data_IF_834237085492
#
_entry.id   IF_834237085492
#
_cell.length_a   1.000
_cell.length_b   1.000
_cell.length_c   1.000
_cell.angle_alpha   90.00
_cell.angle_beta   90.00
_cell.angle_gamma   90.00
#
_symmetry.space_group_name_H-M   'P 1'
#
loop_
_entity.id
_entity.type
_entity.pdbx_description
1 polymer ?
#
# COMPACT_ATOMS: atom_id res chain seq x y z
N UNK A 1 -32.91 -14.77 17.55
CA UNK A 1 -32.55 -13.70 16.72
C UNK A 1 -31.48 -13.10 17.24
N UNK A 2 -30.05 -13.61 17.11
CA UNK A 2 -29.03 -12.73 17.26
C UNK A 2 -28.61 -11.61 16.49
N UNK A 3 -29.00 -10.80 16.70
CA UNK A 3 -28.25 -9.46 16.07
C UNK A 3 -27.05 -9.31 15.55
N UNK A 4 -26.47 -9.89 14.43
CA UNK A 4 -24.91 -9.60 13.48
C UNK A 4 -24.64 -8.49 14.07
N UNK A 5 -23.75 -8.60 14.73
CA UNK A 5 -22.58 -6.83 15.06
C UNK A 5 -22.55 -6.23 14.25
N UNK A 6 -23.00 -5.04 14.70
CA UNK A 6 -23.01 -3.77 13.48
C UNK A 6 -21.81 -3.65 12.27
N UNK A 7 -21.96 -4.16 11.19
CA UNK A 7 -20.85 -3.97 10.14
C UNK A 7 -20.83 -2.61 9.70
N UNK A 8 -20.22 -1.42 10.64
CA UNK A 8 -20.22 -0.21 10.39
C UNK A 8 -19.51 -0.65 8.81
N UNK A 9 -20.01 -0.01 7.93
CA UNK A 9 -19.16 -0.14 6.21
C UNK A 9 -18.19 0.31 6.56
N UNK A 10 -16.82 0.12 6.22
CA UNK A 10 -15.88 0.97 6.15
C UNK A 10 -16.39 1.85 4.91
N UNK A 11 -16.16 3.15 5.10
CA UNK A 11 -16.51 4.40 4.52
C UNK A 11 -15.46 4.04 2.98
N UNK A 12 -16.37 3.79 1.54
CA UNK A 12 -16.17 3.20 0.31
C UNK A 12 -14.72 4.98 0.19
N UNK A 13 -13.78 4.14 -0.36
CA UNK A 13 -12.59 5.27 -0.96
C UNK A 13 -13.07 5.78 -1.95
N UNK A 14 -12.90 7.20 -1.80
CA UNK A 14 -13.44 8.32 -2.65
C UNK A 14 -12.90 8.00 -3.86
N UNK A 15 -13.61 8.81 -5.16
CA UNK A 15 -13.59 8.41 -6.51
C UNK A 15 -11.97 9.12 -6.71
N UNK A 16 -11.39 8.94 -7.47
CA UNK A 16 -10.43 9.78 -7.63
C UNK A 16 -10.68 10.34 -9.32
N UNK A 17 -11.47 11.30 -9.52
CA UNK A 17 -12.00 12.20 -10.44
C UNK A 17 -10.67 12.62 -11.72
N UNK A 18 -9.17 12.42 -10.99
CA UNK A 18 -8.23 12.94 -11.64
C UNK A 18 -7.20 12.03 -12.42
N UNK A 19 -7.82 10.69 -11.65
CA UNK A 19 -7.46 9.37 -11.78
C UNK A 19 -7.22 8.70 -13.21
N UNK A 20 -6.14 8.24 -13.69
CA UNK A 20 -6.32 7.79 -15.36
C UNK A 20 -6.91 6.29 -15.34
N UNK A 21 -7.55 5.84 -16.34
CA UNK A 21 -9.06 4.79 -16.58
C UNK A 21 -7.50 3.63 -17.44
N UNK A 22 -7.96 2.63 -17.38
CA UNK A 22 -7.20 1.61 -17.68
C UNK A 22 -8.71 1.10 -19.30
N UNK A 23 -9.17 1.66 -20.04
CA UNK A 23 -10.65 1.34 -20.74
C UNK A 23 -10.51 -0.28 -21.11
N UNK A 24 -9.47 -0.95 -21.73
CA UNK A 24 -9.66 -2.21 -21.92
C UNK A 24 -9.71 -3.07 -21.05
N UNK A 25 -9.25 -2.77 -19.78
CA UNK A 25 -9.12 -3.76 -18.43
C UNK A 25 -10.75 -3.26 -18.05
N UNK A 26 -11.16 -2.17 -18.05
CA UNK A 26 -13.08 -1.78 -18.11
C UNK A 26 -13.86 -2.92 -18.69
N UNK A 27 -13.30 -2.71 -20.28
CA UNK A 27 -13.81 -3.59 -21.36
C UNK A 27 -13.79 -5.31 -21.06
N UNK A 28 -12.80 -5.62 -20.42
CA UNK A 28 -12.25 -7.09 -20.32
C UNK A 28 -13.16 -7.63 -19.20
N UNK A 29 -13.23 -6.48 -17.91
CA UNK A 29 -14.08 -7.00 -17.02
C UNK A 29 -15.36 -7.23 -17.17
N UNK A 30 -16.18 -5.83 -17.97
CA UNK A 30 -17.57 -6.38 -18.22
C UNK A 30 -17.54 -7.63 -19.04
N UNK A 31 -16.62 -7.58 -20.04
CA UNK A 31 -16.65 -9.25 -21.26
C UNK A 31 -16.98 -10.34 -19.99
N UNK A 32 -15.83 -10.20 -19.17
CA UNK A 32 -16.19 -11.76 -17.87
C UNK A 32 -17.27 -11.72 -17.45
N UNK A 33 -18.08 -10.74 -16.72
CA UNK A 33 -19.44 -10.76 -15.94
C UNK A 33 -20.44 -11.22 -16.90
N UNK A 34 -20.03 -10.66 -17.99
CA UNK A 34 -21.26 -11.22 -19.37
C UNK A 34 -21.40 -12.69 -19.95
N UNK A 35 -19.70 -12.88 -19.71
CA UNK A 35 -19.40 -14.75 -20.00
C UNK A 35 -20.08 -15.09 -18.73
N UNK A 36 -19.69 -14.76 -17.75
CA UNK A 36 -20.15 -16.03 -16.26
C UNK A 36 -21.81 -15.53 -16.09
N UNK A 37 -22.29 -14.56 -17.10
CA UNK A 37 -23.77 -14.57 -16.63
C UNK A 37 -24.35 -15.32 -17.61
N UNK A 38 -24.27 -15.81 -19.04
CA UNK A 38 -24.35 -16.31 -20.11
C UNK A 38 -23.86 -17.90 -19.71
N UNK A 39 -22.77 -18.38 -18.68
CA UNK A 39 -22.19 -19.80 -18.56
C UNK A 39 -21.01 -19.90 -19.23
N UNK A 40 -20.42 -18.64 -20.22
CA UNK A 40 -19.59 -18.80 -21.11
C UNK A 40 -18.01 -18.88 -20.16
N UNK A 41 -17.54 -19.00 -20.75
CA UNK A 41 -15.50 -18.82 -20.52
C UNK A 41 -15.54 -17.58 -20.04
N UNK A 42 -15.41 -17.37 -18.70
CA UNK A 42 -14.83 -16.00 -18.17
C UNK A 42 -13.38 -15.72 -17.74
N UNK A 43 -12.44 -16.87 -18.02
CA UNK A 43 -11.09 -16.88 -17.62
C UNK A 43 -10.46 -15.82 -18.83
N UNK A 44 -10.52 -16.20 -20.15
CA UNK A 44 -9.71 -15.17 -21.29
C UNK A 44 -10.13 -13.85 -21.08
N UNK A 45 -11.36 -13.34 -20.40
CA UNK A 45 -11.36 -11.75 -20.44
C UNK A 45 -10.66 -11.51 -19.06
N UNK A 46 -10.75 -12.42 -18.23
CA UNK A 46 -10.15 -11.87 -16.70
C UNK A 46 -8.54 -11.99 -17.21
N UNK A 47 -7.89 -12.65 -17.29
CA UNK A 47 -6.92 -13.03 -17.86
C UNK A 47 -6.29 -11.92 -18.80
N UNK A 48 -7.20 -11.13 -19.87
CA UNK A 48 -6.63 -9.76 -20.64
C UNK A 48 -6.58 -9.02 -19.40
N UNK A 49 -7.95 -8.78 -18.95
CA UNK A 49 -7.79 -7.84 -17.93
C UNK A 49 -6.54 -7.61 -16.92
N UNK A 50 -6.14 -8.82 -16.32
CA UNK A 50 -4.99 -8.82 -15.61
C UNK A 50 -3.67 -8.66 -16.62
N UNK A 51 -3.53 -8.89 -17.04
CA UNK A 51 -2.35 -8.23 -18.56
C UNK A 51 -2.39 -6.98 -19.12
N UNK A 52 -3.41 -6.18 -18.83
CA UNK A 52 -3.64 -4.69 -19.22
C UNK A 52 -3.26 -4.03 -17.86
N UNK A 53 -4.23 -4.00 -16.60
CA UNK A 53 -3.67 -3.88 -15.54
C UNK A 53 -2.28 -4.04 -15.04
N UNK A 54 -1.67 -5.42 -15.54
CA UNK A 54 -0.47 -5.37 -15.32
C UNK A 54 0.55 -4.64 -15.92
N UNK A 55 0.28 -4.28 -17.69
CA UNK A 55 1.24 -3.21 -18.65
C UNK A 55 1.15 -2.10 -17.81
N UNK A 56 -0.31 -1.29 -17.20
CA UNK A 56 -0.40 0.45 -16.89
C UNK A 56 0.64 0.29 -14.98
N UNK A 57 1.19 -1.04 -14.77
CA UNK A 57 1.66 -1.40 -13.64
C UNK A 57 0.86 -1.04 -12.45
N UNK A 58 -0.13 -1.56 -12.45
CA UNK A 58 -1.54 -1.57 -11.41
C UNK A 58 -1.77 -3.20 -10.94
N UNK A 59 -0.39 -3.29 -10.40
CA UNK A 59 -0.42 -4.48 -9.98
C UNK A 59 -0.78 -5.37 -8.99
N UNK A 60 -1.28 -4.48 -8.02
CA UNK A 60 -2.28 -4.75 -7.11
C UNK A 60 -4.20 -5.51 -7.63
N UNK A 61 -4.14 -4.75 -8.73
CA UNK A 61 -5.89 -5.58 -9.62
C UNK A 61 -5.41 -6.18 -10.64
N UNK A 62 -4.04 -6.53 -11.22
CA UNK A 62 -3.68 -7.39 -11.97
C UNK A 62 -3.75 -9.02 -11.21
N UNK A 63 -3.00 -8.63 -9.61
CA UNK A 63 -2.98 -9.68 -9.43
C UNK A 63 -4.62 -10.02 -9.01
N UNK A 64 -5.03 -9.21 -8.12
CA UNK A 64 -6.65 -9.70 -7.79
C UNK A 64 -7.60 -10.67 -9.38
N UNK A 65 -7.37 -9.91 -10.48
CA UNK A 65 -7.83 -10.27 -11.97
C UNK A 65 -7.73 -11.63 -12.25
N UNK A 66 -6.13 -11.65 -12.17
CA UNK A 66 -5.14 -13.27 -11.80
C UNK A 66 -5.70 -14.14 -10.87
N UNK A 67 -6.13 -13.49 -9.36
CA UNK A 67 -6.94 -14.95 -9.13
C UNK A 67 -8.57 -15.16 -8.87
N UNK A 68 -9.39 -13.85 -9.53
CA UNK A 68 -10.66 -13.97 -10.21
C UNK A 68 -10.42 -15.02 -10.67
N UNK A 69 -9.60 -14.83 -12.28
CA UNK A 69 -9.19 -15.60 -13.53
C UNK A 69 -9.00 -17.22 -12.81
N UNK A 70 -8.03 -17.60 -11.72
CA UNK A 70 -7.98 -18.79 -11.26
C UNK A 70 -9.44 -19.50 -10.59
N UNK A 71 -9.95 -18.69 -9.80
CA UNK A 71 -11.35 -19.22 -9.42
C UNK A 71 -12.18 -19.72 -10.39
N UNK A 72 -12.44 -18.77 -11.89
CA UNK A 72 -13.64 -19.29 -12.26
C UNK A 72 -13.96 -20.53 -12.84
N UNK A 73 -13.34 -21.51 -12.94
CA UNK A 73 -13.26 -22.95 -13.15
C UNK A 73 -14.25 -23.39 -12.08
N UNK A 74 -13.56 -23.34 -11.13
CA UNK A 74 -14.19 -23.93 -10.03
C UNK A 74 -15.35 -23.79 -9.25
N UNK A 75 -15.86 -22.41 -9.75
CA UNK A 75 -17.34 -21.31 -9.24
C UNK A 75 -18.21 -21.59 -10.72
N UNK A 76 -18.02 -22.59 -11.47
CA UNK A 76 -18.74 -23.09 -12.38
C UNK A 76 -19.61 -24.39 -12.04
N UNK A 77 -18.85 -24.82 -11.09
CA UNK A 77 -19.36 -26.33 -10.60
C UNK A 77 -20.22 -25.94 -9.04
N UNK A 78 -20.03 -24.93 -8.06
CA UNK A 78 -20.42 -25.14 -7.18
C UNK A 78 -21.41 -24.11 -6.67
N UNK A 79 -22.16 -23.67 -5.04
CA UNK A 79 -22.63 -22.84 -4.52
C UNK A 79 -22.17 -21.82 -4.73
N UNK A 80 -20.50 -21.13 -4.83
CA UNK A 80 -19.80 -20.00 -4.59
C UNK A 80 -19.63 -18.80 -5.59
N UNK A 81 -20.45 -19.18 -6.63
CA UNK A 81 -21.09 -18.53 -7.46
C UNK A 81 -21.59 -17.38 -7.37
N UNK A 82 -22.16 -17.23 -6.22
CA UNK A 82 -22.98 -15.85 -5.89
C UNK A 82 -21.41 -15.19 -5.16
N UNK A 83 -20.66 -15.60 -4.62
CA UNK A 83 -19.47 -14.89 -3.83
C UNK A 83 -18.84 -14.22 -4.85
N UNK A 84 -18.24 -15.26 -5.82
CA UNK A 84 -17.14 -14.40 -6.60
C UNK A 84 -17.92 -13.45 -7.99
N UNK A 85 -18.90 -13.64 -8.05
CA UNK A 85 -19.75 -12.75 -9.02
C UNK A 85 -19.99 -11.54 -8.17
N UNK A 86 -20.34 -11.35 -6.57
CA UNK A 86 -20.00 -10.10 -5.86
C UNK A 86 -18.57 -9.77 -5.99
N UNK A 87 -17.27 -10.60 -5.82
CA UNK A 87 -16.10 -9.92 -5.74
C UNK A 87 -15.57 -9.40 -7.13
N UNK A 88 -16.16 -10.12 -8.01
CA UNK A 88 -16.25 -9.27 -9.49
C UNK A 88 -17.04 -7.95 -9.87
N UNK A 89 -17.83 -7.88 -9.26
CA UNK A 89 -18.87 -6.77 -9.47
C UNK A 89 -17.72 -5.49 -8.70
N UNK A 90 -18.00 -5.69 -7.45
CA UNK A 90 -16.78 -5.23 -6.30
C UNK A 90 -15.51 -4.59 -6.39
N UNK A 91 -14.63 -5.38 -7.56
CA UNK A 91 -13.34 -5.25 -8.04
C UNK A 91 -13.78 -4.11 -9.35
N UNK A 92 -14.53 -4.19 -10.03
CA UNK A 92 -15.29 -3.62 -11.29
C UNK A 92 -15.31 -2.23 -10.42
N UNK A 93 -16.10 -2.23 -9.89
CA UNK A 93 -16.44 -0.52 -9.07
C UNK A 93 -15.33 -0.04 -8.49
N UNK A 94 -14.60 -0.56 -8.01
CA UNK A 94 -12.97 -0.47 -7.49
C UNK A 94 -12.16 0.15 -8.70
N UNK A 95 -12.18 -0.53 -10.38
CA UNK A 95 -11.07 -0.64 -11.40
C UNK A 95 -11.77 1.28 -11.56
N UNK A 96 -13.27 1.35 -11.79
CA UNK A 96 -14.10 1.95 -12.22
C UNK A 96 -13.58 3.76 -11.50
N UNK A 97 -13.21 3.10 -9.95
CA UNK A 97 -12.69 4.75 -9.10
C UNK A 97 -11.50 5.71 -9.34
N UNK A 98 -10.63 4.71 -10.52
CA UNK A 98 -9.35 5.45 -10.81
C UNK A 98 -8.51 5.10 -9.46
N UNK A 99 -8.59 4.90 -8.36
CA UNK A 99 -7.44 4.86 -7.53
C UNK A 99 -6.50 3.93 -6.89
N UNK A 100 -5.77 3.94 -7.22
CA UNK A 100 -4.49 2.99 -7.16
C UNK A 100 -4.09 2.68 -5.76
N UNK A 101 -4.73 3.20 -4.68
CA UNK A 101 -4.55 3.06 -3.45
C UNK A 101 -5.73 2.61 -2.80
N UNK A 102 -7.00 2.69 -3.08
CA UNK A 102 -8.15 1.48 -3.08
C UNK A 102 -7.60 0.17 -3.66
N UNK A 103 -7.39 0.22 -4.83
CA UNK A 103 -7.05 -1.04 -5.23
C UNK A 103 -5.91 -1.89 -4.31
N UNK A 104 -5.07 -1.24 -4.03
CA UNK A 104 -3.87 -2.01 -3.02
C UNK A 104 -4.52 -2.28 -1.73
N UNK A 105 -5.02 -1.37 -1.25
CA UNK A 105 -5.30 -1.56 0.50
C UNK A 105 -7.04 -1.27 1.12
N UNK A 106 -8.18 -1.84 -0.18
CA UNK A 106 -8.98 -1.79 0.42
C UNK A 106 -9.40 -2.89 0.77
N UNK A 107 -9.70 -3.02 2.12
CA UNK A 107 -10.54 -4.40 3.20
C UNK A 107 -11.89 -4.79 2.00
N UNK A 108 -12.50 -4.39 1.62
CA UNK A 108 -13.66 -5.42 0.92
C UNK A 108 -12.63 -5.95 -0.10
N UNK A 109 -12.14 -5.49 -0.94
CA UNK A 109 -11.06 -5.99 -2.27
C UNK A 109 -10.24 -7.36 -1.31
N UNK A 110 -9.18 -7.00 -0.18
CA UNK A 110 -8.61 -7.51 0.21
C UNK A 110 -9.57 -9.18 0.78
N UNK A 111 -10.59 -8.76 0.89
CA UNK A 111 -11.37 -10.09 1.98
C UNK A 111 -11.85 -10.87 0.89
N UNK A 112 -12.36 -10.56 -0.37
CA UNK A 112 -12.71 -11.07 -1.13
C UNK A 112 -11.45 -11.75 -2.37
N UNK A 113 -10.21 -11.27 -2.36
CA UNK A 113 -8.91 -11.70 -2.95
C UNK A 113 -8.40 -12.89 -1.67
N UNK A 114 -8.99 -12.94 -0.50
CA UNK A 114 -8.59 -14.21 0.55
C UNK A 114 -9.24 -15.22 0.54
N UNK A 115 -10.88 -14.80 0.57
CA UNK A 115 -11.66 -15.86 0.24
C UNK A 115 -11.57 -17.16 -0.94
N UNK A 116 -11.18 -16.39 -2.69
CA UNK A 116 -11.20 -16.43 -3.56
C UNK A 116 -9.85 -17.38 -3.33
N UNK A 117 -8.54 -16.71 -2.82
CA UNK A 117 -7.57 -17.91 -2.98
C UNK A 117 -7.56 -18.95 -1.75
N UNK A 118 -8.85 -18.97 -0.75
CA UNK A 118 -8.78 -20.23 0.09
C UNK A 118 -9.61 -20.93 -1.13
N UNK A 119 -10.60 -20.72 -1.89
CA UNK A 119 -11.24 -21.69 -2.92
C UNK A 119 -10.53 -21.98 -4.14
N UNK A 120 -9.36 -21.26 -4.47
CA UNK A 120 -8.41 -21.71 -5.25
C UNK A 120 -7.50 -22.51 -5.17
N UNK A 121 -6.92 -22.72 -3.65
CA UNK A 121 -5.53 -23.55 -3.40
C UNK A 121 -5.66 -24.68 -2.73
N UNK A 122 -5.06 -25.95 -3.20
CA UNK A 122 -4.85 -27.07 -2.82
C UNK A 122 -4.70 -27.22 -0.91
N UNK A 123 -4.17 -25.56 -0.94
CA UNK A 123 -4.04 -25.92 0.71
C UNK A 123 -4.88 -24.59 1.42
N UNK A 124 -5.75 -25.15 2.15
CA UNK A 124 -6.69 -24.07 2.93
C UNK A 124 -6.22 -23.48 4.05
N UNK A 125 -4.48 -24.17 4.43
CA UNK A 125 -4.28 -23.36 5.48
C UNK A 125 -3.29 -21.93 5.13
N UNK A 126 -2.71 -22.42 4.08
CA UNK A 126 -1.85 -20.81 3.92
C UNK A 126 -3.03 -19.57 3.29
N UNK A 127 -3.11 -18.77 4.50
CA UNK A 127 -3.71 -17.32 4.89
C UNK A 127 -2.92 -16.51 3.83
N UNK A 128 -3.61 -15.96 2.81
CA UNK A 128 -2.74 -14.90 2.38
C UNK A 128 -2.80 -13.38 3.09
N UNK A 129 -1.95 -12.87 3.28
CA UNK A 129 -1.44 -11.82 4.29
C UNK A 129 -1.96 -10.43 3.17
N UNK A 130 -2.30 -9.82 3.85
CA UNK A 130 -3.22 -8.51 3.11
C UNK A 130 -1.14 -7.34 2.34
N UNK A 131 0.05 -7.71 2.80
CA UNK A 131 0.98 -7.03 2.30
C UNK A 131 0.73 -8.14 0.51
N UNK A 132 0.60 -9.13 1.05
CA UNK A 132 0.53 -9.61 -0.72
C UNK A 132 -0.58 -9.26 -1.72
N UNK A 133 -1.19 -8.21 -1.62
CA UNK A 133 -1.93 -7.38 -2.32
C UNK A 133 -1.39 -5.95 -2.05
N UNK A 134 -1.44 -5.54 -0.88
CA UNK A 134 -1.12 -3.96 -1.16
C UNK A 134 0.59 -3.51 -1.05
N UNK A 135 1.29 -4.58 -1.12
CA UNK A 135 2.89 -4.59 -1.24
C UNK A 135 3.16 -5.12 -2.17
N UNK A 136 2.49 -5.61 -3.18
CA UNK A 136 3.57 -5.97 -4.66
C UNK A 136 4.08 -5.34 -5.18
N UNK A 137 5.37 -5.76 -5.67
CA UNK A 137 6.48 -4.60 -6.72
C UNK A 137 7.27 -3.77 -5.29
N UNK A 138 6.87 -3.73 -3.83
CA UNK A 138 7.26 -3.04 -3.34
C UNK A 138 8.44 -3.02 -2.41
N UNK A 139 9.53 -2.48 -2.78
CA UNK A 139 10.97 -3.16 -1.43
C UNK A 139 10.34 -2.55 -0.27
N UNK A 140 10.86 -3.49 0.51
CA UNK A 140 10.17 -2.67 2.16
C UNK A 140 11.97 -3.67 2.77
N UNK A 141 12.47 -2.75 3.15
CA UNK A 141 13.92 -2.80 4.01
C UNK A 141 13.76 -3.48 5.22
N UNK A 142 14.55 -3.93 5.70
CA UNK A 142 14.73 -4.90 6.93
C UNK A 142 14.42 -3.98 8.55
N UNK A 143 13.27 -4.56 9.19
CA UNK A 143 13.36 -4.14 10.66
C UNK A 143 14.48 -4.45 11.32
N UNK A 144 15.22 -3.88 12.01
CA UNK A 144 15.74 -3.71 13.24
C UNK A 144 15.45 -4.12 14.78
N UNK A 145 16.17 -4.85 15.79
CA UNK A 145 15.75 -5.08 16.86
C UNK A 145 17.48 -4.73 17.59
N UNK A 146 17.14 -3.88 18.56
CA UNK A 146 18.21 -3.17 19.37
C UNK A 146 18.50 -4.51 20.17
N UNK A 147 19.91 -4.61 21.05
CA UNK A 147 19.72 -5.38 22.34
C UNK A 147 18.98 -5.35 23.48
N UNK A 148 18.43 -6.02 23.88
CA UNK A 148 18.02 -6.24 25.10
C UNK A 148 18.52 -6.58 26.50
N UNK A 149 18.96 -5.37 27.56
CA UNK A 149 19.04 -5.92 28.50
C UNK A 149 18.18 -7.00 29.65
N UNK A 150 18.35 -8.55 29.92
CA UNK A 150 17.58 -9.30 30.11
C UNK A 150 16.44 -8.95 31.38
N UNK A 151 17.38 -8.24 31.88
CA UNK A 151 16.13 -7.36 33.22
C UNK A 151 14.93 -6.49 32.74
N UNK A 152 15.33 -6.02 31.32
CA UNK A 152 14.43 -5.39 31.20
C UNK A 152 13.44 -6.00 29.94
N UNK A 153 13.99 -7.20 29.21
CA UNK A 153 13.54 -7.76 28.20
C UNK A 153 12.11 -8.64 28.98
N UNK A 154 12.53 -9.33 30.07
CA UNK A 154 11.61 -10.25 31.07
C UNK A 154 10.79 -9.14 31.75
N UNK A 155 10.93 -8.10 32.47
CA UNK A 155 9.64 -7.29 32.65
C UNK A 155 9.02 -6.90 31.76
N UNK A 156 9.39 -6.11 30.52
CA UNK A 156 8.85 -5.87 29.30
C UNK A 156 7.41 -6.88 28.53
N UNK A 157 8.44 -7.94 28.40
CA UNK A 157 7.62 -9.38 28.50
C UNK A 157 6.54 -9.70 29.27
N UNK A 158 6.29 -9.97 30.45
CA UNK A 158 5.66 -9.72 31.44
C UNK A 158 4.28 -8.79 31.84
N UNK A 159 4.74 -7.83 31.35
CA UNK A 159 3.64 -6.61 30.97
C UNK A 159 3.37 -6.65 29.65
N UNK A 160 3.54 -6.81 28.88
CA UNK A 160 3.12 -7.13 27.45
C UNK A 160 2.27 -8.28 27.85
N UNK A 161 2.31 -9.82 28.10
CA UNK A 161 1.43 -10.86 27.71
C UNK A 161 0.23 -10.56 29.04
N UNK A 162 0.78 -9.72 29.87
CA UNK A 162 -0.70 -9.71 30.85
C UNK A 162 -1.53 -8.78 30.47
N UNK A 163 -1.07 -7.72 29.75
CA UNK A 163 -1.83 -6.81 28.83
C UNK A 163 -2.76 -7.49 27.61
N UNK A 164 -1.79 -8.32 27.27
CA UNK A 164 -2.88 -9.27 25.90
C UNK A 164 -3.58 -10.00 26.46
N UNK A 165 -3.48 -10.79 27.54
CA UNK A 165 -3.84 -11.49 28.16
C UNK A 165 -5.06 -10.93 28.49
N UNK A 166 -5.40 -9.52 28.94
CA UNK A 166 -6.89 -8.51 29.53
C UNK A 166 -7.40 -8.41 28.10
N UNK A 167 -6.43 -8.25 26.52
CA UNK A 167 -7.43 -8.29 25.47
C UNK A 167 -7.65 -9.51 24.99
N UNK A 168 -7.31 -9.97 25.01
CA UNK A 168 -8.24 -11.24 24.19
C UNK A 168 -8.47 -12.14 25.21
N UNK A 169 -9.29 -12.20 26.41
CA UNK A 169 -10.30 -12.64 27.58
C UNK A 169 -11.81 -11.51 27.20
N UNK A 170 -11.08 -10.27 26.52
CA UNK A 170 -12.72 -9.53 26.51
C UNK A 170 -13.27 -9.75 25.14
N UNK A 171 -14.55 -10.06 25.56
CA UNK A 171 -15.53 -10.78 24.14
C UNK A 171 -15.57 -9.56 23.13
N UNK A 172 -16.00 -8.18 24.36
CA UNK A 172 -16.81 -7.37 23.15
C UNK A 172 -16.27 -6.49 24.06
N UNK A 173 -15.52 -5.19 22.90
CA UNK A 173 -14.61 -4.11 23.70
C UNK A 173 -13.05 -4.54 23.71
N UNK A 174 -12.42 -4.00 23.28
CA UNK A 174 -11.09 -3.91 24.00
C UNK A 174 -10.46 -3.16 24.86
N UNK A 175 -10.07 -3.50 26.31
CA UNK A 175 -10.20 -2.50 27.83
C UNK A 175 -9.06 -1.65 27.23
N UNK A 176 -9.00 -0.10 27.63
CA UNK A 176 -8.38 1.00 26.67
C UNK A 176 -7.11 1.02 27.75
N UNK A 177 -7.27 0.25 28.88
CA UNK A 177 -5.86 0.29 30.06
C UNK A 177 -5.20 -0.14 29.52
N UNK A 178 -5.42 -1.32 29.14
CA UNK A 178 -4.69 -2.92 28.49
C UNK A 178 -3.99 -2.38 27.47
N UNK A 179 -4.61 -1.81 26.59
CA UNK A 179 -4.29 -1.47 25.15
C UNK A 179 -2.91 -0.24 25.53
N UNK A 180 -3.28 1.19 26.33
CA UNK A 180 -2.50 2.04 26.59
C UNK A 180 -1.38 1.55 27.58
N UNK A 181 -1.42 -0.11 28.31
CA UNK A 181 -0.08 -0.82 28.84
C UNK A 181 0.60 -1.37 27.55
N UNK A 182 -0.28 -1.46 26.12
CA UNK A 182 0.51 -2.41 24.99
C UNK A 182 1.48 -0.74 24.20
N UNK A 183 0.76 0.14 24.34
CA UNK A 183 1.34 0.76 23.70
C UNK A 183 2.24 1.76 24.28
N UNK A 184 2.75 1.48 25.40
CA UNK A 184 3.47 2.07 26.37
C UNK A 184 4.46 1.14 26.62
N UNK A 185 4.29 -0.06 26.56
CA UNK A 185 5.36 -1.13 25.92
C UNK A 185 5.80 -1.68 25.11
N UNK A 186 5.38 -1.46 23.85
CA UNK A 186 5.93 -1.34 22.87
C UNK A 186 6.41 0.18 22.65
N UNK A 187 6.41 1.39 23.26
CA UNK A 187 7.55 2.82 23.36
C UNK A 187 8.30 2.73 24.25
N UNK A 188 8.19 1.80 25.09
CA UNK A 188 9.75 1.45 25.51
C UNK A 188 10.54 0.43 25.09
N UNK A 189 10.10 -0.34 24.03
CA UNK A 189 10.97 -1.11 23.22
C UNK A 189 11.31 -0.55 22.39
N UNK A 190 11.07 0.10 21.76
CA UNK A 190 11.54 1.10 21.08
C UNK A 190 12.95 1.94 21.12
N UNK A 191 13.93 1.96 20.38
CA UNK A 191 14.87 2.98 20.53
C UNK A 191 15.26 4.28 19.55
N UNK A 192 13.93 4.79 19.17
CA UNK A 192 13.81 6.19 18.11
C UNK A 192 14.47 5.69 16.92
N UNK A 193 15.58 4.81 16.88
CA UNK A 193 16.15 4.64 15.24
C UNK A 193 15.20 4.71 14.47
N UNK A 194 15.59 4.79 12.77
CA UNK A 194 15.13 4.19 11.51
C UNK A 194 14.71 2.88 11.78
N UNK A 195 13.71 2.30 10.75
CA UNK A 195 13.77 1.24 10.49
C UNK A 195 13.75 0.08 12.28
N UNK A 196 13.44 0.52 13.23
CA UNK A 196 13.00 -0.05 14.67
C UNK A 196 11.76 -0.75 14.48
N UNK A 197 11.74 -2.07 14.21
CA UNK A 197 10.47 -2.46 14.88
C UNK A 197 9.43 -2.20 15.64
N UNK A 198 10.07 -2.11 16.84
CA UNK A 198 9.07 -1.47 17.75
C UNK A 198 8.66 0.03 17.52
N UNK A 199 8.99 0.80 16.91
CA UNK A 199 8.46 1.81 16.58
C UNK A 199 7.50 2.18 15.48
N UNK A 200 7.35 0.37 14.26
CA UNK A 200 6.21 0.42 13.36
C UNK A 200 5.70 -0.19 13.86
N UNK A 201 6.01 -1.14 14.62
CA UNK A 201 4.57 -2.02 15.75
C UNK A 201 3.89 -0.97 16.71
N UNK A 202 4.72 0.00 17.75
CA UNK A 202 3.42 0.92 18.33
C UNK A 202 2.34 1.89 17.22
N UNK A 203 2.96 2.50 16.26
CA UNK A 203 2.75 3.07 15.40
C UNK A 203 1.41 2.33 15.01
N UNK A 204 1.46 1.37 14.48
CA UNK A 204 0.25 -0.07 13.63
C UNK A 204 -0.43 -0.20 14.78
N UNK A 205 0.17 -0.62 16.24
CA UNK A 205 -0.99 -0.40 17.16
C UNK A 205 -2.22 1.02 17.38
N UNK A 206 -1.46 1.90 17.12
CA UNK A 206 -2.33 3.27 17.37
C UNK A 206 -3.22 3.46 16.03
N UNK A 207 -2.72 2.98 15.70
CA UNK A 207 -3.32 3.17 13.75
C UNK A 207 -4.79 2.03 14.22
N UNK A 208 -4.66 0.61 14.18
CA UNK A 208 -5.52 -0.35 14.78
C UNK A 208 -6.23 0.15 15.43
N UNK A 209 -6.07 0.55 16.46
CA UNK A 209 -6.95 1.40 17.94
C UNK A 209 -8.22 2.26 17.23
N UNK A 210 -7.12 3.06 16.42
CA UNK A 210 -8.20 4.43 15.90
C UNK A 210 -9.31 4.37 14.89
N UNK A 211 -8.86 2.75 14.03
CA UNK A 211 -9.96 2.32 12.94
C UNK A 211 -10.76 0.81 13.93
N UNK A 212 -10.50 0.78 14.51
CA UNK A 212 -11.58 -0.06 15.29
C UNK A 212 -10.78 -1.81 14.86
N UNK A 213 -9.87 -1.55 13.99
CA UNK A 213 -9.70 -3.05 13.29
C UNK A 213 -9.75 -4.53 13.49
N UNK A 214 -10.42 -5.63 13.24
CA UNK A 214 -10.49 -6.58 13.70
C UNK A 214 -9.06 -7.11 13.70
N UNK A 215 -8.06 -6.79 12.78
CA UNK A 215 -6.94 -7.51 13.04
C UNK A 215 -6.22 -7.39 14.25
N UNK A 216 -6.45 -6.10 14.85
CA UNK A 216 -6.01 -5.70 16.31
C UNK A 216 -5.20 -6.78 17.14
N UNK A 217 -6.46 -8.27 16.96
CA UNK A 217 -5.87 -9.28 18.58
C UNK A 217 -4.87 -9.90 17.67
N UNK A 218 -5.01 -10.00 16.70
CA UNK A 218 -4.45 -11.24 15.86
C UNK A 218 -2.44 -10.43 15.67
N UNK A 219 -2.57 -9.31 15.19
CA UNK A 219 -1.46 -8.22 15.28
C UNK A 219 -0.62 -8.66 16.72
N UNK A 220 -1.11 -8.35 17.54
CA UNK A 220 -0.69 -8.38 19.05
C UNK A 220 -0.34 -9.47 19.75
N UNK A 221 -0.90 -10.61 19.07
CA UNK A 221 -0.67 -11.99 19.38
C UNK A 221 0.66 -12.31 18.52
N UNK A 222 1.11 -11.94 17.65
CA UNK A 222 2.33 -11.99 16.87
C UNK A 222 3.31 -11.20 17.23
N UNK A 223 2.93 -9.99 17.52
CA UNK A 223 4.12 -8.87 17.96
C UNK A 223 4.74 -9.68 19.05
N UNK A 224 3.66 -10.54 20.46
CA UNK A 224 4.01 -11.21 21.23
C UNK A 224 4.90 -12.11 21.16
N UNK A 225 4.96 -12.90 19.69
CA UNK A 225 5.85 -14.22 19.72
C UNK A 225 7.51 -13.48 19.33
N UNK A 226 7.38 -12.90 18.03
CA UNK A 226 8.72 -11.68 18.07
C UNK A 226 9.13 -11.06 19.35
N UNK A 227 8.72 -10.74 20.72
CA UNK A 227 9.26 -10.51 21.77
C UNK A 227 9.61 -11.57 22.15
N UNK A 228 9.22 -12.44 22.19
CA UNK A 228 9.91 -13.33 22.79
C UNK A 228 10.88 -13.98 22.41
N UNK A 229 10.89 -14.10 20.76
CA UNK A 229 12.61 -14.57 20.50
C UNK A 229 13.60 -13.31 20.63
N UNK A 230 13.14 -11.78 20.38
CA UNK A 230 14.04 -10.95 20.72
C UNK A 230 14.93 -10.89 22.04
N UNK A 231 13.51 -11.25 23.19
CA UNK A 231 14.21 -11.77 24.27
C UNK A 231 15.42 -12.64 24.04
N UNK A 232 15.19 -13.13 23.68
CA UNK A 232 16.36 -14.69 23.01
C UNK A 232 17.31 -14.42 22.27
N UNK A 233 17.25 -13.01 21.85
CA UNK A 233 18.71 -12.25 21.36
C UNK A 233 18.33 -12.15 19.82
N UNK A 234 17.43 -12.33 19.37
CA UNK A 234 16.89 -12.14 17.76
C UNK A 234 17.14 -10.23 17.84
N UNK A 235 17.85 -10.09 16.38
CA UNK A 235 18.20 -8.53 15.79
C UNK A 235 17.65 -7.63 14.72
N UNK A 236 16.57 -9.08 14.35
CA UNK A 236 16.07 -8.87 13.02
C UNK A 236 14.42 -8.89 12.98
N UNK A 237 13.50 -8.18 12.57
CA UNK A 237 12.11 -8.62 13.28
C UNK A 237 12.53 -9.57 11.37
N UNK A 238 11.18 -10.59 11.49
CA UNK A 238 10.95 -11.75 10.54
C UNK A 238 10.61 -10.79 8.82
N UNK A 239 10.80 -11.01 7.87
CA UNK A 239 10.56 -9.78 6.91
C UNK A 239 8.91 -9.93 6.32
N UNK A 240 8.19 -11.09 6.67
CA UNK A 240 6.76 -11.25 6.68
C UNK A 240 6.30 -10.51 7.84
N UNK A 241 6.56 -10.37 8.95
CA UNK A 241 5.79 -9.84 9.60
C UNK A 241 6.21 -8.65 9.90
N UNK A 242 7.37 -7.62 9.40
CA UNK A 242 7.08 -6.35 8.63
C UNK A 242 6.13 -5.69 7.84
N UNK A 243 5.97 -6.16 6.92
CA UNK A 243 5.73 -6.60 5.26
C UNK A 243 3.85 -6.29 5.88
N UNK A 244 3.71 -7.74 6.89
CA UNK A 244 2.59 -8.05 7.42
C UNK A 244 1.55 -5.69 8.17
N UNK A 245 2.84 -5.96 9.37
CA UNK A 245 2.90 -4.57 9.94
C UNK A 245 2.61 -3.12 8.94
N UNK A 246 3.66 -3.24 7.84
CA UNK A 246 3.43 -1.61 7.04
C UNK A 246 2.26 -2.20 6.73
N UNK A 247 1.80 -3.28 6.08
CA UNK A 247 0.24 -3.48 5.36
C UNK A 247 -0.89 -2.79 5.95
N UNK A 248 -0.84 -2.99 7.41
CA UNK A 248 -1.77 -2.81 8.09
C UNK A 248 -1.79 -1.10 8.44
N UNK A 249 -0.42 -0.59 8.93
CA UNK A 249 -0.57 0.33 9.06
C UNK A 249 -0.91 1.30 8.07
N UNK A 250 -0.09 0.66 6.71
CA UNK A 250 -0.37 1.69 5.41
C UNK A 250 -1.94 1.82 4.97
N UNK A 251 -2.68 0.56 5.08
CA UNK A 251 -4.29 0.54 4.68
C UNK A 251 -5.26 1.85 4.80
N UNK A 252 -4.88 2.53 6.29
CA UNK A 252 -6.14 3.21 6.50
C UNK A 252 -5.42 4.84 6.16
N UNK A 253 -4.45 5.03 5.89
CA UNK A 253 -3.64 6.39 5.55
C UNK A 253 -3.79 6.61 4.06
N UNK A 254 -3.40 5.26 3.72
CA UNK A 254 -3.46 5.17 2.06
C UNK A 254 -5.15 5.28 1.22
N UNK A 255 -6.05 4.91 2.14
CA UNK A 255 -7.75 5.15 1.48
C UNK A 255 -8.13 6.36 2.18
N UNK A 256 -7.90 7.35 3.62
CA UNK A 256 -8.68 7.86 4.11
C UNK A 256 -7.28 8.91 4.35
N UNK A 257 -6.47 8.88 3.77
CA UNK A 257 -5.32 9.87 3.93
C UNK A 257 -4.87 10.44 5.29
N UNK A 258 -4.17 11.29 5.51
CA UNK A 258 -3.41 11.98 6.79
C UNK A 258 -3.65 13.04 7.50
N UNK A 259 -4.41 13.35 8.59
CA UNK A 259 -4.61 14.64 9.43
C UNK A 259 -2.94 15.01 9.73
N UNK A 260 -3.33 16.33 10.39
CA UNK A 260 -1.71 17.14 10.51
C UNK A 260 -1.35 16.40 12.35
N UNK A 261 -1.83 15.88 13.05
CA UNK A 261 -1.69 14.80 14.05
C UNK A 261 -0.62 13.65 13.63
N UNK A 262 -0.85 12.87 12.42
CA UNK A 262 -0.44 11.63 11.78
C UNK A 262 0.43 11.76 11.34
N UNK A 263 1.61 13.26 11.63
CA UNK A 263 3.11 13.19 11.13
C UNK A 263 4.04 12.22 11.81
N UNK A 264 4.13 11.68 13.00
CA UNK A 264 4.60 10.48 13.52
C UNK A 264 4.20 9.25 12.72
N UNK A 265 3.58 9.26 12.36
CA UNK A 265 2.99 7.55 11.21
C UNK A 265 3.42 7.68 10.39
N UNK A 266 2.74 8.54 9.90
CA UNK A 266 3.38 8.93 8.16
C UNK A 266 4.93 9.68 8.18
N UNK A 267 5.86 10.00 9.16
CA UNK A 267 7.22 9.30 8.83
C UNK A 267 7.54 7.84 9.11
N UNK A 268 6.78 7.02 9.93
CA UNK A 268 7.17 5.70 9.76
C UNK A 268 7.14 4.93 8.29
N UNK A 269 5.80 5.83 7.98
CA UNK A 269 5.96 4.86 6.59
C UNK A 269 6.42 5.35 5.38
N UNK A 270 7.30 7.06 5.95
CA UNK A 270 7.78 7.53 4.69
C UNK A 270 9.33 6.73 5.20
N UNK A 271 9.27 6.45 6.06
CA UNK A 271 11.01 5.66 6.24
C UNK A 271 10.57 4.61 5.53
N UNK A 272 9.93 3.56 4.99
CA UNK A 272 9.84 2.55 4.23
C UNK A 272 9.08 2.60 3.12
N UNK A 273 8.95 4.53 2.65
CA UNK A 273 9.26 4.23 0.95
C UNK A 273 7.44 3.94 0.46
N UNK A 274 6.45 4.21 1.58
CA UNK A 274 5.14 4.23 1.20
C UNK A 274 4.49 5.64 2.03
N UNK A 275 4.05 6.14 0.55
CA UNK A 275 3.38 7.52 0.38
C UNK A 275 1.78 7.62 1.09
N UNK A 276 1.43 8.86 0.97
CA UNK A 276 0.31 9.01 1.87
C UNK A 276 0.06 10.25 1.33
N UNK A 277 -1.50 10.50 0.68
CA UNK A 277 -2.06 11.69 0.67
C UNK A 277 -2.42 12.56 1.96
N UNK A 278 -2.02 13.89 2.14
CA UNK A 278 -2.53 15.02 3.48
C UNK A 278 -3.80 15.14 3.42
N UNK A 279 -4.66 14.97 4.19
CA UNK A 279 -6.03 15.56 4.65
C UNK A 279 -6.07 16.92 5.14
N UNK A 280 -6.40 18.04 4.60
CA UNK A 280 -6.45 19.33 5.17
C UNK A 280 -8.09 19.16 5.99
N UNK A 281 -8.91 18.04 5.49
CA UNK A 281 -10.33 17.86 5.96
C UNK A 281 -10.30 17.46 7.10
N UNK A 282 -9.85 17.07 8.15
CA UNK A 282 -9.59 16.47 9.93
C UNK A 282 -11.19 16.59 10.45
N UNK A 283 -12.47 16.32 9.79
CA UNK A 283 -13.77 16.50 10.37
C UNK A 283 -14.35 15.79 9.17
N UNK A 284 -15.53 14.79 9.98
CA UNK A 284 -16.30 14.45 8.61
C UNK A 284 -17.47 15.74 7.94
N UNK A 285 -17.30 16.47 8.69
CA UNK A 285 -18.04 17.71 8.44
C UNK A 285 -17.13 18.40 6.63
N UNK A 286 -15.84 18.50 7.57
CA UNK A 286 -15.22 18.88 6.13
C UNK A 286 -15.05 17.68 4.85
N UNK A 287 -15.03 16.63 5.40
CA UNK A 287 -14.49 15.58 4.60
C UNK A 287 -16.43 15.61 3.24
N UNK A 288 -17.43 15.76 4.25
CA UNK A 288 -19.00 16.35 2.94
C UNK A 288 -18.67 17.44 2.32
N UNK A 289 -17.67 18.36 3.10
CA UNK A 289 -17.50 19.37 2.03
C UNK A 289 -16.48 19.01 0.59
N UNK A 290 -15.65 18.62 1.32
CA UNK A 290 -14.45 18.23 -0.04
C UNK A 290 -14.97 17.28 -1.24
N UNK A 291 -16.16 16.31 -0.58
CA UNK A 291 -16.87 15.22 -1.40
C UNK A 291 -17.76 16.26 -2.62
N UNK A 292 -18.66 17.06 -1.61
CA UNK A 292 -19.34 17.74 -2.35
C UNK A 292 -18.60 18.80 -3.55
N UNK A 293 -17.20 19.38 -3.22
CA UNK A 293 -16.39 19.92 -3.71
C UNK A 293 -15.62 18.99 -5.14
N UNK A 294 -15.30 18.05 -4.64
CA UNK A 294 -14.72 17.11 -5.38
C UNK A 294 -15.54 16.40 -6.26
N UNK A 295 -16.92 15.92 -6.11
CA UNK A 295 -17.64 15.50 -6.98
C UNK A 295 -18.25 16.54 -7.66
N UNK A 296 -18.21 18.03 -7.55
CA UNK A 296 -18.21 19.12 -8.61
C UNK A 296 -17.28 19.34 -9.68
N UNK A 297 -15.60 19.08 -9.18
CA UNK A 297 -15.04 19.19 -9.70
C UNK A 297 -14.62 17.88 -10.45
N UNK A 298 -15.38 16.94 -10.28
CA UNK A 298 -15.17 15.55 -10.86
C UNK A 298 -16.25 16.24 -12.10
N UNK A 299 -17.82 16.12 -11.75
CA UNK A 299 -18.70 16.79 -13.17
C UNK A 299 -17.79 17.79 -13.87
N UNK A 300 -17.39 18.43 -13.90
CA UNK A 300 -16.73 19.79 -14.52
C UNK A 300 -15.35 19.57 -14.97
N UNK A 301 -14.88 18.21 -14.73
CA UNK A 301 -13.57 17.95 -15.44
C UNK A 301 -14.17 16.77 -16.54
N UNK A 302 -15.08 15.88 -16.08
CA UNK A 302 -15.77 14.99 -16.79
C UNK A 302 -16.49 15.33 -17.98
N UNK A 303 -17.42 16.54 -17.36
CA UNK A 303 -18.08 17.55 -19.04
C UNK A 303 -17.37 17.58 -20.26
N UNK A 304 -16.31 18.27 -19.63
CA UNK A 304 -15.46 19.20 -20.74
C UNK A 304 -13.99 18.80 -21.07
N UNK A 305 -13.59 18.47 -20.11
CA UNK A 305 -11.80 18.52 -19.88
C UNK A 305 -11.19 17.05 -21.25
N UNK A 306 -10.47 17.62 -22.16
CA UNK A 306 -9.51 16.74 -23.27
C UNK A 306 -8.99 15.84 -22.23
N UNK A 307 -8.73 14.63 -22.77
CA UNK A 307 -8.19 13.37 -22.05
C UNK A 307 -6.91 13.20 -22.81
N UNK A 308 -5.94 12.52 -22.50
CA UNK A 308 -4.95 12.12 -23.05
C UNK A 308 -4.52 10.27 -22.83
N UNK A 309 -3.68 10.24 -24.21
CA UNK A 309 -3.70 8.41 -23.84
C UNK A 309 -2.49 8.54 -23.83
N UNK A 310 -1.87 7.89 -22.48
CA UNK A 310 -0.53 7.09 -22.79
C UNK A 310 -0.21 6.02 -22.24
N UNK A 311 -0.60 5.06 -23.73
CA UNK A 311 -0.23 3.58 -23.69
C UNK A 311 -1.69 3.14 -23.46
N UNK A 312 -1.55 2.25 -22.60
CA UNK A 312 -3.06 1.83 -21.90
C UNK A 312 -3.72 2.93 -20.87
N UNK A 313 -3.13 3.43 -20.41
CA UNK A 313 -3.73 5.09 -18.97
C UNK A 313 -4.29 5.62 -20.29
N UNK A 314 -5.61 6.34 -19.70
CA UNK A 314 -6.42 7.37 -20.91
C UNK A 314 -6.30 8.73 -18.98
N UNK A 315 -5.32 9.82 -18.97
CA UNK A 315 -5.34 10.91 -17.82
C UNK A 315 -6.41 11.75 -18.44
N UNK A 316 -6.90 12.27 -17.39
CA UNK A 316 -7.32 14.05 -17.89
C UNK A 316 -5.95 15.07 -18.28
N UNK A 317 -6.73 15.77 -19.11
CA UNK A 317 -5.10 16.62 -19.50
C UNK A 317 -4.60 17.91 -18.19
N UNK A 318 -6.03 18.22 -17.55
CA UNK A 318 -4.86 19.09 -16.78
C UNK A 318 -4.19 18.41 -15.49
N UNK A 319 -4.77 17.24 -14.87
CA UNK A 319 -4.46 16.26 -13.99
C UNK A 319 -2.69 16.41 -14.66
N UNK A 320 -2.98 16.13 -15.97
CA UNK A 320 -1.55 15.60 -16.67
C UNK A 320 -0.10 16.77 -16.70
N UNK A 321 -0.96 17.77 -17.01
CA UNK A 321 0.02 18.75 -16.72
C UNK A 321 0.12 19.17 -14.96
N UNK A 322 -0.42 19.56 -14.44
CA UNK A 322 0.05 19.36 -13.00
C UNK A 322 1.06 18.60 -12.53
N UNK A 323 0.76 17.27 -13.30
CA UNK A 323 1.84 16.50 -12.82
C UNK A 323 3.23 16.44 -13.83
N UNK A 324 3.29 17.13 -14.79
CA UNK A 324 4.10 17.15 -15.49
C UNK A 324 5.05 18.62 -15.18
N UNK A 325 4.21 19.39 -14.44
CA UNK A 325 4.75 20.44 -13.52
C UNK A 325 5.45 19.85 -11.89
N UNK A 326 4.87 19.34 -10.89
CA UNK A 326 4.96 18.90 -10.04
C UNK A 326 6.64 17.61 -10.50
N UNK A 327 6.50 16.89 -11.86
CA UNK A 327 7.58 16.00 -11.72
C UNK A 327 9.08 17.01 -12.12
N UNK A 328 9.24 17.98 -12.90
CA UNK A 328 9.76 18.90 -13.30
C UNK A 328 10.32 19.43 -12.18
N UNK A 329 9.51 20.39 -11.26
CA UNK A 329 9.93 20.70 -10.23
C UNK A 329 10.85 19.90 -9.40
N UNK A 330 10.34 18.27 -9.07
CA UNK A 330 11.01 17.42 -8.21
C UNK A 330 12.18 17.16 -8.87
N UNK A 331 12.69 16.94 -10.50
CA UNK A 331 14.01 16.62 -11.00
C UNK A 331 15.05 17.64 -10.54
N UNK A 332 15.19 18.54 -10.16
CA UNK A 332 16.13 19.58 -9.65
C UNK A 332 16.20 18.78 -7.99
N UNK A 333 15.56 18.42 -7.47
CA UNK A 333 16.55 17.88 -6.13
C UNK A 333 16.82 16.48 -6.44
N UNK A 334 16.21 15.93 -7.31
CA UNK A 334 16.57 14.01 -8.09
C UNK A 334 18.13 14.27 -8.71
N UNK A 335 18.60 15.42 -9.09
CA UNK A 335 19.92 14.83 -9.52
C UNK A 335 20.96 14.65 -8.89
N UNK A 336 21.09 15.46 -7.81
CA UNK A 336 22.02 15.26 -6.81
C UNK A 336 22.66 13.78 -7.14
N UNK A 337 24.07 13.33 -7.09
CA UNK A 337 24.68 12.48 -7.31
C UNK A 337 24.74 11.72 -5.69
N UNK A 338 24.40 10.18 -5.36
CA UNK A 338 24.56 9.41 -3.85
C UNK A 338 25.94 9.37 -3.36
N UNK A 339 26.31 9.24 -4.20
CA UNK A 339 28.14 8.78 -4.07
C UNK A 339 28.31 10.30 -3.13
N UNK A 340 28.55 10.98 -1.77
CA UNK A 340 28.60 11.90 -1.17
C UNK A 340 27.29 13.04 -1.00
N UNK A 341 26.01 12.79 -1.10
CA UNK A 341 25.23 13.54 -0.62
C UNK A 341 25.28 13.84 0.61
N UNK A 342 25.02 14.63 1.63
CA UNK A 342 24.77 14.66 3.16
C UNK A 342 23.73 14.54 2.94
N UNK A 343 23.62 14.70 4.53
CA UNK A 343 21.79 13.87 5.10
C UNK A 343 20.62 14.54 4.83
N UNK A 344 21.00 16.12 4.63
CA UNK A 344 19.58 17.29 4.05
C UNK A 344 19.69 17.54 2.42
N UNK A 345 20.52 17.32 1.39
CA UNK A 345 20.73 16.84 0.07
C UNK A 345 19.53 15.63 0.03
N UNK A 346 19.80 14.30 0.78
CA UNK A 346 19.36 13.16 0.67
C UNK A 346 17.85 13.20 1.29
N UNK A 347 17.29 13.77 2.46
CA UNK A 347 16.17 14.17 2.51
C UNK A 347 15.72 15.00 1.95
N UNK A 348 15.71 16.33 0.80
CA UNK A 348 15.23 16.51 0.01
C UNK A 348 15.23 16.00 -1.10
N UNK A 349 16.16 15.16 -1.45
CA UNK A 349 15.59 13.97 -2.58
C UNK A 349 14.93 12.54 -2.33
N UNK A 350 15.30 12.40 -0.93
CA UNK A 350 13.46 11.50 -0.81
C UNK A 350 12.25 12.20 -1.09
N UNK A 351 12.52 13.71 -0.60
CA UNK A 351 10.98 14.04 -0.28
C UNK A 351 10.78 14.23 -1.90
N UNK A 352 11.35 14.87 -2.55
CA UNK A 352 11.53 14.94 -4.13
C UNK A 352 10.77 13.63 -5.18
N UNK A 353 11.73 12.94 -4.84
CA UNK A 353 11.13 11.06 -5.14
C UNK A 353 9.77 11.06 -4.53
N UNK A 354 9.76 11.19 -3.75
CA UNK A 354 7.76 10.61 -3.44
C UNK A 354 6.75 11.45 -3.50
N UNK A 355 6.88 12.57 -4.00
CA UNK A 355 6.09 14.11 -4.38
C UNK A 355 6.05 13.07 -6.15
N UNK A 356 7.04 12.48 -6.37
CA UNK A 356 6.79 11.83 -8.39
C UNK A 356 5.90 10.92 -7.55
N UNK A 357 6.24 10.47 -6.83
CA UNK A 357 5.27 8.97 -6.65
C UNK A 357 4.12 9.06 -6.32
N UNK A 358 4.00 9.61 -5.62
CA UNK A 358 2.27 10.13 -5.34
C UNK A 358 1.52 10.90 -6.54
N UNK A 359 2.20 11.72 -7.20
CA UNK A 359 1.81 12.91 -8.27
C UNK A 359 1.50 11.44 -9.60
N UNK A 360 2.37 10.54 -9.72
CA UNK A 360 2.41 9.34 -10.91
C UNK A 360 1.13 8.34 -10.35
N UNK A 361 1.38 8.03 -8.63
CA UNK A 361 0.06 7.75 -8.45
C UNK A 361 -1.20 8.27 -8.53
N UNK A 362 -1.50 9.00 -8.13
CA UNK A 362 -2.87 9.96 -8.58
C UNK A 362 -3.60 9.79 -9.90
N UNK A 363 -2.17 9.76 -10.92
CA UNK A 363 -2.65 10.44 -12.27
C UNK A 363 -2.79 8.51 -12.60
N UNK A 364 -2.48 7.51 -11.86
CA UNK A 364 -2.78 6.03 -12.56
C UNK A 364 -1.27 5.60 -13.43
N UNK A 365 -0.25 6.18 -13.12
CA UNK A 365 1.27 5.81 -13.90
C UNK A 365 1.65 4.74 -12.92
N UNK A 366 1.19 3.47 -12.02
CA UNK A 366 1.39 2.94 -11.63
C UNK A 366 2.78 2.51 -11.33
N UNK A 367 3.81 2.05 -12.76
CA UNK A 367 5.67 1.52 -12.78
C UNK A 367 6.12 2.71 -12.67
N UNK A 368 5.57 4.42 -13.16
CA UNK A 368 6.49 4.98 -12.29
C UNK A 368 6.49 5.36 -10.91
N UNK A 369 5.32 5.79 -10.66
CA UNK A 369 4.60 5.39 -8.86
C UNK A 369 5.56 4.66 -8.28
N UNK A 370 5.68 3.43 -8.75
CA UNK A 370 6.70 2.33 -8.02
C UNK A 370 8.43 2.73 -8.09
N UNK A 371 8.91 2.72 -9.00
CA UNK A 371 10.02 3.29 -9.09
C UNK A 371 10.53 4.31 -8.31
N UNK A 372 9.56 5.14 -8.31
CA UNK A 372 9.92 6.68 -7.78
C UNK A 372 9.74 6.32 -6.02
N UNK A 373 8.88 6.18 -6.02
CA UNK A 373 8.43 5.28 -4.55
C UNK A 373 9.99 4.63 -3.91
N UNK A 374 10.50 3.68 -4.91
CA UNK A 374 11.54 2.58 -4.39
C UNK A 374 13.28 3.46 -4.10
N UNK A 375 12.92 4.37 -5.09
CA UNK A 375 13.94 5.77 -5.16
C UNK A 375 14.14 6.76 -4.13
N UNK A 376 12.74 6.89 -3.62
CA UNK A 376 12.39 7.98 -2.28
C UNK A 376 13.22 6.89 -1.11
N UNK A 377 12.80 5.53 -0.99
CA UNK A 377 13.36 5.11 0.23
C UNK A 377 14.96 4.84 0.11
N UNK A 378 15.34 4.41 -1.17
CA UNK A 378 17.17 4.63 -1.40
C UNK A 378 17.42 6.14 -0.50
N UNK A 379 17.30 7.20 -1.02
CA UNK A 379 17.16 8.49 -0.30
C UNK A 379 17.04 8.69 1.06
N UNK A 380 16.25 7.68 1.29
CA UNK A 380 15.39 8.31 2.79
C UNK A 380 16.55 7.18 3.54
N UNK A 381 16.67 6.21 2.91
CA UNK A 381 18.04 5.13 4.17
C UNK A 381 19.53 6.34 4.05
N UNK A 382 19.75 6.61 2.96
CA UNK A 382 21.04 7.60 2.66
C UNK A 382 20.52 8.78 3.90
N UNK A 383 20.05 9.58 3.96
CA UNK A 383 19.39 10.27 4.76
C UNK A 383 19.60 10.03 6.23
N UNK A 384 19.04 8.65 6.40
CA UNK A 384 19.35 7.84 7.77
C UNK A 384 20.94 7.42 8.20
N UNK A 385 21.83 7.62 7.00
CA UNK A 385 23.09 7.26 7.28
C UNK A 385 23.38 5.87 7.24
N UNK A 386 22.38 5.05 6.18
CA UNK A 386 22.35 4.11 5.85
C UNK A 386 22.66 3.71 4.01
N UNK A 387 23.16 4.75 3.77
CA UNK A 387 23.40 4.66 2.48
C UNK A 387 23.47 3.46 1.79
N UNK A 388 23.12 3.01 0.43
CA UNK A 388 23.56 1.56 -0.30
C UNK A 388 25.15 1.49 -0.32
N UNK A 389 25.30 0.16 -0.91
CA UNK A 389 26.71 -0.44 -0.80
C UNK A 389 26.91 -0.11 -2.09
N UNK A 390 28.18 -0.20 -2.77
CA UNK A 390 29.01 -0.22 -4.00
C UNK A 390 28.27 -0.37 -5.04
N UNK A 391 27.54 -1.99 -5.45
CA UNK A 391 26.75 -2.55 -5.90
C UNK A 391 25.64 -1.80 -6.59
N UNK A 392 24.88 -1.19 -4.82
CA UNK A 392 23.92 -0.53 -5.49
C UNK A 392 23.69 0.82 -5.60
N UNK A 393 24.87 1.55 -5.75
CA UNK A 393 24.71 3.08 -6.43
C UNK A 393 24.28 2.70 -7.91
N UNK A 394 25.10 1.67 -8.20
CA UNK A 394 24.64 1.16 -9.72
C UNK A 394 23.21 1.44 -10.11
N UNK A 395 22.65 0.32 -9.20
CA UNK A 395 21.08 0.31 -9.52
C UNK A 395 20.57 1.64 -8.99
N UNK A 396 20.56 2.20 -8.34
CA UNK A 396 20.25 3.46 -8.00
C UNK A 396 20.21 4.80 -9.32
N UNK A 397 21.66 4.67 -9.99
CA UNK A 397 21.48 5.77 -10.86
C UNK A 397 21.05 5.16 -12.01
N UNK A 398 21.17 3.70 -12.57
CA UNK A 398 20.12 2.98 -13.82
C UNK A 398 18.63 3.78 -13.29
N UNK A 399 17.59 3.38 -12.04
CA UNK A 399 16.89 3.43 -11.90
C UNK A 399 15.97 4.98 -11.63
N UNK A 400 17.43 5.70 -11.86
CA UNK A 400 17.11 7.26 -11.68
C UNK A 400 16.54 7.58 -12.89
N UNK A 401 17.92 7.20 -14.13
CA UNK A 401 17.83 7.45 -15.48
C UNK A 401 16.39 6.87 -16.30
N UNK A 402 16.09 5.55 -15.72
CA UNK A 402 15.09 5.15 -16.53
C UNK A 402 13.51 5.78 -15.79
N UNK A 403 13.51 6.44 -14.42
CA UNK A 403 12.44 7.42 -13.68
C UNK A 403 12.48 8.74 -15.01
N UNK A 404 13.51 9.16 -15.31
CA UNK A 404 13.70 10.85 -16.02
C UNK A 404 13.37 10.15 -17.36
N UNK A 405 13.82 8.85 -17.49
CA UNK A 405 13.35 8.96 -19.70
C UNK A 405 11.91 8.22 -19.29
N UNK A 406 11.24 7.85 -18.48
CA UNK A 406 10.00 7.85 -18.79
C UNK A 406 9.34 8.98 -18.15
N UNK A 407 9.49 10.05 -17.24
CA UNK A 407 8.81 11.32 -17.43
C UNK A 407 8.91 11.78 -18.68
N UNK A 408 9.91 12.10 -19.46
CA UNK A 408 10.86 12.72 -20.62
C UNK A 408 9.53 11.61 -21.81
N UNK A 409 9.19 10.50 -21.78
CA UNK A 409 8.35 10.01 -22.49
C UNK A 409 6.80 9.95 -22.42
N UNK A 410 6.92 10.36 -21.57
CA UNK A 410 5.24 10.84 -20.37
C UNK A 410 5.07 12.13 -21.01
N UNK A 411 5.92 13.39 -21.12
CA UNK A 411 6.25 14.39 -21.38
C UNK A 411 6.08 15.13 -22.65
N UNK A 412 6.72 14.05 -23.56
CA UNK A 412 5.96 13.85 -25.23
C UNK A 412 4.44 13.10 -25.19
N UNK A 413 4.23 12.75 -24.36
CA UNK A 413 2.97 11.86 -24.54
C UNK A 413 2.74 10.28 -25.15
N UNK A 414 3.87 9.92 -25.00
CA UNK A 414 3.90 8.55 -25.26
C UNK A 414 4.71 7.50 -24.03
N UNK A 415 4.05 6.74 -24.27
CA UNK A 415 3.65 5.36 -23.31
C UNK A 415 4.64 5.36 -22.45
N UNK A 416 4.96 5.80 -20.90
CA UNK A 416 6.20 5.05 -19.91
C UNK A 416 6.23 3.52 -20.65
N UNK A 417 7.76 2.92 -20.59
CA UNK A 417 8.13 1.78 -20.53
C UNK A 417 7.99 1.22 -19.10
N UNK A 418 7.79 -0.58 -18.90
CA UNK A 418 7.79 -1.09 -17.70
C UNK A 418 8.55 -0.78 -17.00
N UNK A 419 9.02 -0.47 -16.08
CA UNK A 419 9.76 -0.11 -14.68
C UNK A 419 10.03 -0.96 -13.88
N UNK A 420 9.11 -2.52 -14.03
CA UNK A 420 9.18 -3.17 -12.40
C UNK A 420 10.86 -3.97 -12.33
N UNK A 421 11.09 -4.31 -13.48
CA UNK A 421 12.22 -4.47 -13.16
C UNK A 421 13.55 -3.59 -12.89
N UNK A 422 13.72 -2.62 -12.94
CA UNK A 422 14.50 -1.76 -12.08
C UNK A 422 14.52 -1.39 -10.86
N UNK A 423 13.38 -0.84 -10.55
CA UNK A 423 12.45 -1.38 -9.03
C UNK A 423 12.88 -2.31 -8.34
N UNK A 424 12.74 -3.69 -9.14
CA UNK A 424 12.66 -4.90 -8.73
C UNK A 424 14.61 -5.29 -8.51
N UNK A 425 15.15 -4.78 -8.98
CA UNK A 425 16.70 -4.43 -8.75
C UNK A 425 17.29 -3.45 -7.68
N UNK A 426 16.79 -2.24 -7.98
CA UNK A 426 17.20 -1.48 -6.22
C UNK A 426 16.59 -1.69 -5.20
N UNK A 427 15.60 -2.57 -5.37
CA UNK A 427 14.73 -3.00 -3.82
C UNK A 427 15.52 -3.96 -3.94
N UNK A 428 16.54 -5.14 -4.40
CA UNK A 428 16.90 -6.40 -4.08
C UNK A 428 18.33 -5.40 -3.86
N UNK A 429 19.01 -4.28 -3.80
CA UNK A 429 20.09 -3.96 -3.63
C UNK A 429 19.51 -3.10 -2.12
N UNK A 430 18.14 -2.80 -1.73
CA UNK A 430 18.33 -1.99 -0.70
C UNK A 430 17.91 -3.72 0.85
N UNK A 431 17.65 -4.59 0.59
CA UNK A 431 17.77 -5.56 0.97
C UNK A 431 19.19 -6.31 1.83
N UNK A 432 20.43 -5.63 0.86
CA UNK A 432 21.29 -6.29 0.69
C UNK A 432 22.19 -5.27 1.77
N UNK A 433 21.67 -4.19 1.56
CA UNK A 433 22.16 -2.95 2.27
C UNK A 433 21.94 -3.14 3.97
#
# INVERSE_FOLDING_TARGET
MTADPANVPYPDALPNPRGGAVRAADASLAAAADAFARRDDAVAPLAAAAAVLAEAGWLPAARFAGQLSAAAPLVATESTAAAWRVALDDFRAAVARHNLRELACSPVLFEHFRALRVQSAADLHASAPLDALALVGRAVPQATLRALPDTFASRARARYEQALLAVLRTPQGTPDAALDELDATLAALADGVPYDFWRLAAACLRALRASGAPELRRFLARTNLLLGEHARGRRRAPPALVRETLALLWRDFALFGAAAEDVALVDVLHDYGLTVDWHVAGTPASEALWEAGAARAEHDAIAAAPTRTLGVVTVNAHAYEDFLQTADASMADLTAAPAGADAGAAWRASAAAYRVGTAACALGLGHAALLADTLGLAWRRAAHGAPLADGGLDAHARAFDMLRAALLKIAAGVAPPDLTAASGALGAALDRA
#
